data_IF_449845139238
#
_entry.id   IF_449845139238
#
_cell.length_a   1.000
_cell.length_b   1.000
_cell.length_c   1.000
_cell.angle_alpha   90.00
_cell.angle_beta   90.00
_cell.angle_gamma   90.00
#
_symmetry.space_group_name_H-M   'P 1'
#
loop_
_entity.id
_entity.type
_entity.pdbx_description
1 polymer ?
#
# COMPACT_ATOMS: atom_id res chain seq x y z
N UNK A 1 7.60 -24.38 4.33
CA UNK A 1 8.51 -22.79 4.26
C UNK A 1 8.47 -22.48 2.79
N UNK A 2 7.72 -20.92 2.41
CA UNK A 2 7.66 -20.68 1.11
C UNK A 2 8.80 -19.91 0.91
N UNK A 3 9.44 -20.45 -0.42
CA UNK A 3 10.88 -19.59 -0.28
C UNK A 3 10.13 -18.32 -1.57
N UNK A 4 11.07 -17.18 -1.33
CA UNK A 4 11.07 -16.10 -2.12
C UNK A 4 11.59 -15.73 -2.83
N UNK A 5 11.86 -15.28 -4.20
CA UNK A 5 12.61 -14.70 -4.60
C UNK A 5 12.33 -13.40 -5.52
N UNK A 6 13.70 -12.67 -5.93
CA UNK A 6 13.27 -11.35 -6.38
C UNK A 6 13.04 -10.56 -7.71
N UNK A 7 12.14 -10.22 -7.93
CA UNK A 7 11.79 -9.55 -9.24
C UNK A 7 12.77 -9.50 -10.17
N UNK A 8 14.11 -8.86 -10.10
CA UNK A 8 14.83 -8.84 -10.53
C UNK A 8 15.55 -9.86 -10.68
N UNK A 9 15.97 -10.86 -10.19
CA UNK A 9 16.61 -11.91 -10.66
C UNK A 9 15.59 -12.66 -11.98
N UNK A 10 14.90 -12.57 -11.63
CA UNK A 10 13.43 -13.07 -13.10
C UNK A 10 13.75 -12.06 -14.43
N UNK A 11 13.54 -10.87 -14.45
CA UNK A 11 14.01 -10.02 -14.96
C UNK A 11 15.20 -10.05 -15.79
N UNK A 12 16.29 -10.01 -14.79
CA UNK A 12 17.93 -10.03 -15.73
C UNK A 12 17.66 -11.27 -16.28
N UNK A 13 17.16 -12.46 -16.33
CA UNK A 13 16.54 -13.32 -17.13
C UNK A 13 15.78 -13.19 -18.37
N UNK A 14 15.07 -12.33 -17.97
CA UNK A 14 14.31 -12.13 -19.31
C UNK A 14 15.36 -11.12 -20.09
N UNK A 15 15.97 -10.10 -19.62
CA UNK A 15 16.57 -9.02 -20.47
C UNK A 15 17.48 -9.84 -20.95
N UNK A 16 18.33 -11.39 -20.93
CA UNK A 16 18.61 -11.86 -21.84
C UNK A 16 18.47 -12.68 -23.33
N UNK A 17 16.74 -12.20 -22.90
CA UNK A 17 16.35 -13.09 -24.44
C UNK A 17 16.29 -11.82 -25.47
N UNK A 18 16.74 -12.35 -26.76
CA UNK A 18 16.69 -11.49 -27.93
C UNK A 18 16.10 -10.77 -28.62
N UNK A 19 14.85 -11.24 -28.10
CA UNK A 19 13.70 -10.36 -28.31
C UNK A 19 13.38 -8.79 -26.86
N UNK A 20 13.77 -9.00 -26.57
CA UNK A 20 13.64 -7.92 -25.10
C UNK A 20 14.49 -7.17 -24.91
N UNK A 21 15.30 -7.13 -26.25
CA UNK A 21 16.60 -6.12 -25.63
C UNK A 21 15.78 -4.51 -25.76
N UNK A 22 15.24 -4.28 -26.14
CA UNK A 22 14.36 -2.62 -26.20
C UNK A 22 13.85 -2.20 -24.69
N UNK A 23 13.51 -3.44 -24.00
CA UNK A 23 13.45 -3.76 -22.17
C UNK A 23 13.81 -2.99 -21.65
N UNK A 24 13.91 -1.80 -20.81
CA UNK A 24 14.28 -1.56 -19.53
C UNK A 24 13.94 -1.73 -18.21
N UNK A 25 15.22 -2.30 -17.51
CA UNK A 25 14.50 -2.70 -15.92
C UNK A 25 13.60 -1.86 -15.38
N UNK A 26 13.42 -0.64 -15.57
CA UNK A 26 12.82 0.25 -15.24
C UNK A 26 11.16 -0.42 -15.23
N UNK A 27 10.64 -0.65 -16.61
CA UNK A 27 9.69 -0.28 -17.10
C UNK A 27 9.31 -2.36 -16.97
N UNK A 28 10.44 -3.50 -16.97
CA UNK A 28 9.70 -4.40 -16.37
C UNK A 28 9.62 -4.55 -14.96
N UNK A 29 10.32 -3.72 -14.29
CA UNK A 29 9.65 -3.58 -12.56
C UNK A 29 8.12 -3.08 -12.46
N UNK A 30 8.12 -1.84 -12.92
CA UNK A 30 6.14 -1.87 -13.19
C UNK A 30 5.74 -2.23 -13.90
N UNK A 31 6.08 -3.30 -15.19
CA UNK A 31 4.89 -4.33 -15.55
C UNK A 31 5.10 -5.13 -13.98
N UNK A 32 5.73 -5.58 -13.62
CA UNK A 32 5.64 -6.67 -12.92
C UNK A 32 4.77 -6.37 -11.04
N UNK A 33 5.26 -4.86 -10.64
CA UNK A 33 4.13 -4.45 -10.19
C UNK A 33 2.77 -4.47 -10.10
N UNK A 34 2.48 -4.37 -11.35
CA UNK A 34 1.18 -3.81 -12.23
C UNK A 34 0.28 -4.75 -11.70
N UNK A 35 1.43 -6.08 -12.22
CA UNK A 35 0.89 -7.82 -12.40
C UNK A 35 0.07 -8.00 -11.14
N UNK A 36 1.87 -7.72 -10.30
CA UNK A 36 0.76 -8.63 -8.47
C UNK A 36 -0.21 -7.13 -8.11
N UNK A 37 -0.26 -6.13 -8.54
CA UNK A 37 -1.26 -5.60 -7.96
C UNK A 37 -2.93 -5.82 -8.43
N UNK A 38 -3.24 -6.33 -9.66
CA UNK A 38 -3.89 -7.28 -10.17
C UNK A 38 -4.63 -8.17 -9.82
N UNK A 39 -3.05 -9.37 -10.29
CA UNK A 39 -3.46 -10.93 -9.29
C UNK A 39 -3.33 -11.16 -8.26
N UNK A 40 -2.81 -10.06 -7.27
CA UNK A 40 -2.32 -10.84 -5.52
C UNK A 40 -1.42 -11.44 -6.05
N UNK A 41 -0.41 -11.86 -4.57
CA UNK A 41 0.50 -12.63 -4.35
C UNK A 41 -0.23 -13.56 -3.59
N UNK A 42 -0.15 -14.80 -4.37
CA UNK A 42 -0.74 -15.94 -4.11
C UNK A 42 -0.21 -16.71 -2.15
N UNK A 43 0.00 -15.92 -1.72
CA UNK A 43 0.82 -16.09 -0.32
C UNK A 43 1.26 -14.42 0.42
N UNK A 44 1.01 -15.32 1.68
CA UNK A 44 1.24 -14.44 2.63
C UNK A 44 2.03 -12.72 2.43
N UNK A 45 1.08 -11.57 2.67
CA UNK A 45 1.98 -10.30 2.65
C UNK A 45 2.65 -10.01 4.66
N UNK A 46 3.58 -9.27 3.90
CA UNK A 46 4.03 -8.73 5.14
C UNK A 46 3.22 -7.79 6.02
N UNK A 47 3.20 -7.85 7.33
CA UNK A 47 2.41 -7.08 7.89
C UNK A 47 3.30 -5.96 8.59
N UNK A 48 3.14 -4.73 8.66
CA UNK A 48 4.01 -3.43 8.91
C UNK A 48 3.28 -2.26 9.46
N UNK A 49 3.90 -1.57 10.22
CA UNK A 49 3.01 -0.30 10.56
C UNK A 49 4.07 1.31 10.36
N UNK A 50 2.97 1.77 10.17
CA UNK A 50 3.70 3.21 9.51
C UNK A 50 3.21 4.30 10.49
N UNK A 51 3.76 5.46 10.49
CA UNK A 51 3.26 6.91 10.89
C UNK A 51 2.70 7.43 9.81
N UNK A 52 1.88 8.32 9.21
CA UNK A 52 1.09 9.10 8.52
C UNK A 52 1.26 10.53 9.30
N UNK A 53 1.33 11.33 8.75
CA UNK A 53 1.05 12.87 8.85
C UNK A 53 0.18 13.45 7.85
N UNK A 54 -0.80 13.62 8.61
CA UNK A 54 -2.43 14.11 8.30
C UNK A 54 -2.06 15.80 8.11
N UNK A 55 -2.50 16.08 6.95
CA UNK A 55 -2.53 17.93 6.86
C UNK A 55 -3.63 18.03 5.39
N UNK A 56 -4.69 18.77 6.38
CA UNK A 56 -5.70 19.44 5.42
C UNK A 56 -6.23 17.96 5.46
N UNK A 57 -6.74 17.59 5.96
CA UNK A 57 -7.65 16.09 5.80
C UNK A 57 -6.88 14.82 5.05
N UNK A 58 -5.64 14.81 4.67
CA UNK A 58 -5.00 14.05 3.54
C UNK A 58 -3.66 13.49 4.25
N UNK A 59 -3.24 12.57 3.91
CA UNK A 59 -1.87 11.74 3.81
C UNK A 59 -1.65 11.01 2.94
N UNK A 60 0.01 10.65 2.59
CA UNK A 60 0.35 10.05 1.80
C UNK A 60 0.58 8.31 2.06
N UNK A 61 0.28 7.57 1.77
CA UNK A 61 0.48 6.07 1.91
C UNK A 61 1.64 5.65 1.74
N UNK A 62 2.33 4.59 2.21
CA UNK A 62 3.97 4.38 1.96
C UNK A 62 3.82 3.47 1.01
N UNK A 63 4.76 3.39 -0.01
CA UNK A 63 5.16 2.84 -1.27
C UNK A 63 4.93 1.53 -1.31
N UNK A 64 5.16 0.71 -0.64
CA UNK A 64 5.02 -0.73 -0.05
C UNK A 64 3.69 -1.21 0.17
N UNK A 65 2.96 0.21 0.43
CA UNK A 65 1.37 -0.19 0.46
C UNK A 65 0.31 -1.35 -0.61
N UNK A 66 0.10 -2.52 0.04
CA UNK A 66 -0.83 -3.16 -0.51
C UNK A 66 -2.34 -3.36 0.07
N UNK A 67 -2.77 -3.23 1.53
CA UNK A 67 -4.16 -3.09 1.28
C UNK A 67 -3.93 -2.88 3.50
N UNK A 68 -4.91 -2.35 3.59
CA UNK A 68 -5.20 -1.44 4.91
C UNK A 68 -5.94 -2.82 6.03
N UNK A 69 -5.22 -2.83 6.89
CA UNK A 69 -5.52 -3.29 8.15
C UNK A 69 -6.37 -3.03 9.19
N UNK A 70 -5.80 -1.83 9.85
CA UNK A 70 -6.32 -0.84 11.03
C UNK A 70 -5.83 0.55 10.82
N UNK A 71 -6.55 1.40 10.73
CA UNK A 71 -5.98 2.90 11.33
C UNK A 71 -6.42 3.36 12.74
N UNK A 72 -5.78 3.86 13.55
CA UNK A 72 -5.95 4.59 14.53
C UNK A 72 -5.11 6.11 14.41
N UNK A 73 -5.15 6.46 16.10
CA UNK A 73 -4.59 7.69 16.03
C UNK A 73 -3.23 7.64 16.76
N UNK A 74 -2.29 8.30 16.50
CA UNK A 74 -1.22 8.33 17.69
C UNK A 74 -0.98 9.43 18.08
N UNK A 75 -0.51 9.43 19.49
CA UNK A 75 -0.37 10.40 20.18
C UNK A 75 0.83 10.39 21.26
N UNK A 76 1.81 9.55 20.82
CA UNK A 76 3.01 9.14 21.80
C UNK A 76 3.05 8.61 22.28
N UNK A 77 2.23 7.40 22.11
CA UNK A 77 2.19 6.40 23.23
C UNK A 77 1.12 6.42 24.67
N UNK A 78 1.20 7.91 25.00
CA UNK A 78 0.50 7.96 26.57
C UNK A 78 -1.32 7.85 26.76
N UNK A 79 -1.86 7.62 25.41
CA UNK A 79 -3.18 7.73 25.66
C UNK A 79 -3.93 6.33 24.61
N UNK A 80 -4.84 5.96 25.45
CA UNK A 80 -5.69 4.68 24.60
C UNK A 80 -6.18 5.76 22.82
N UNK A 81 -5.06 4.76 21.88
CA UNK A 81 -5.38 5.18 20.81
C UNK A 81 -7.15 4.93 20.23
N UNK A 82 -7.30 6.26 19.69
CA UNK A 82 -9.01 5.66 18.84
C UNK A 82 -8.88 4.70 17.69
N UNK A 83 -9.80 4.17 17.18
CA UNK A 83 -9.36 3.21 16.00
C UNK A 83 -10.73 4.13 14.87
N UNK A 84 -10.13 4.37 13.71
CA UNK A 84 -11.19 4.72 12.92
C UNK A 84 -11.82 3.41 12.20
N UNK A 85 -12.76 4.00 11.51
CA UNK A 85 -13.40 3.14 10.69
C UNK A 85 -14.06 3.84 9.30
N UNK A 86 -13.65 2.90 8.27
CA UNK A 86 -14.12 3.26 6.86
C UNK A 86 -15.26 3.85 6.68
N UNK A 87 -14.88 4.96 6.45
CA UNK A 87 -16.36 5.83 5.47
C UNK A 87 -17.20 5.41 4.35
N UNK A 88 -18.27 4.71 4.50
CA UNK A 88 -18.81 4.80 3.41
C UNK A 88 -19.61 5.86 2.13
N UNK A 89 -19.46 7.24 3.46
CA UNK A 89 -20.06 8.34 2.51
C UNK A 89 -19.27 9.32 1.42
N UNK A 90 -19.29 9.34 0.28
CA UNK A 90 -18.31 9.52 -0.32
C UNK A 90 -18.31 11.53 -0.37
N UNK A 91 -19.43 12.05 0.10
CA UNK A 91 -19.19 13.36 0.48
C UNK A 91 -18.72 14.14 1.86
N UNK A 92 -18.26 12.99 2.57
CA UNK A 92 -17.88 13.14 4.18
C UNK A 92 -16.75 14.04 3.79
N UNK A 93 -15.53 13.77 2.99
CA UNK A 93 -14.66 14.96 3.03
C UNK A 93 -14.80 15.87 1.91
N UNK A 94 -15.83 16.23 1.53
CA UNK A 94 -16.29 17.96 0.96
C UNK A 94 -16.19 19.01 1.22
N UNK A 95 -15.68 19.32 1.09
CA UNK A 95 -14.87 21.03 1.22
C UNK A 95 -16.43 21.67 1.39
N UNK A 96 -17.47 21.36 0.98
CA UNK A 96 -18.52 22.30 0.92
C UNK A 96 -19.09 22.03 2.30
N UNK A 97 -19.03 20.59 3.08
CA UNK A 97 -19.41 20.16 4.17
C UNK A 97 -19.01 21.61 5.33
N UNK A 98 -20.16 21.86 5.89
CA UNK A 98 -19.54 22.46 7.04
C UNK A 98 -19.37 21.63 8.27
N UNK A 99 -18.08 22.00 8.81
CA UNK A 99 -17.72 21.19 10.19
C UNK A 99 -18.21 21.09 11.16
N UNK A 100 -19.55 20.09 11.40
CA UNK A 100 -20.49 19.55 12.34
C UNK A 100 -19.89 19.46 13.64
N UNK A 101 -19.31 20.62 14.91
CA UNK A 101 -18.23 20.55 15.63
C UNK A 101 -18.35 19.19 16.58
N UNK A 102 -19.99 18.83 16.49
CA UNK A 102 -19.87 17.70 17.65
C UNK A 102 -19.67 16.69 16.84
N UNK A 103 -19.55 15.81 15.60
CA UNK A 103 -19.30 14.88 15.14
C UNK A 103 -17.79 14.82 15.13
N UNK A 104 -16.97 15.52 15.12
CA UNK A 104 -15.51 15.68 14.93
C UNK A 104 -15.17 14.90 16.24
N UNK A 105 -15.39 14.78 17.42
CA UNK A 105 -14.80 14.31 18.27
C UNK A 105 -14.93 12.68 18.77
N UNK A 106 -15.88 12.15 17.46
CA UNK A 106 -17.13 10.88 18.18
C UNK A 106 -16.80 10.04 17.38
N UNK A 107 -16.19 10.42 15.93
CA UNK A 107 -16.66 9.89 14.76
C UNK A 107 -15.32 10.06 13.83
N UNK A 108 -14.45 9.10 14.32
CA UNK A 108 -12.84 9.21 13.08
C UNK A 108 -13.13 8.40 12.22
N UNK A 109 -13.03 8.34 11.22
CA UNK A 109 -13.25 7.71 10.02
C UNK A 109 -12.08 7.84 8.69
N UNK A 110 -11.62 7.33 7.59
CA UNK A 110 -10.98 7.25 6.78
C UNK A 110 -11.71 6.90 5.37
N UNK A 111 -10.89 7.06 4.58
CA UNK A 111 -11.17 6.70 3.06
C UNK A 111 -9.96 6.69 2.33
N UNK A 112 -9.79 5.30 1.32
CA UNK A 112 -8.51 5.50 0.66
C UNK A 112 -8.80 5.89 -0.91
N UNK A 113 -7.77 6.62 -1.60
CA UNK A 113 -7.83 6.81 -2.91
C UNK A 113 -6.70 7.59 -3.32
N UNK A 114 -6.17 6.74 -4.26
CA UNK A 114 -5.18 7.25 -5.43
C UNK A 114 -3.49 7.39 -4.67
N UNK A 115 -3.67 6.21 -3.61
CA UNK A 115 -2.27 6.26 -3.02
C UNK A 115 -2.45 7.56 -1.83
N UNK A 116 -3.49 8.22 -1.41
CA UNK A 116 -3.61 8.96 -0.48
C UNK A 116 -4.83 8.04 0.55
N UNK A 117 -4.54 8.24 2.07
CA UNK A 117 -5.28 8.02 2.75
C UNK A 117 -6.31 9.67 3.26
N UNK A 118 -7.43 9.96 3.25
CA UNK A 118 -8.35 10.81 3.78
C UNK A 118 -9.42 10.76 4.81
N UNK A 119 -8.95 11.45 5.67
CA UNK A 119 -9.45 11.20 7.09
C UNK A 119 -10.24 12.22 7.63
N UNK A 120 -11.36 12.11 8.63
CA UNK A 120 -12.23 13.03 9.30
C UNK A 120 -11.39 13.98 10.48
N UNK A 121 -10.27 13.70 10.40
CA UNK A 121 -9.26 14.45 11.22
C UNK A 121 -8.49 15.80 10.19
N UNK A 122 -8.29 16.86 10.54
CA UNK A 122 -7.92 17.92 10.06
C UNK A 122 -6.24 17.80 9.50
N UNK A 123 -5.97 17.53 11.11
CA UNK A 123 -4.61 17.75 11.20
C UNK A 123 -4.05 16.47 12.48
N UNK A 124 -3.05 16.05 12.30
CA UNK A 124 -2.05 15.35 13.82
C UNK A 124 -1.33 13.84 12.57
N UNK A 125 -1.46 13.47 13.47
CA UNK A 125 -0.62 12.08 12.92
C UNK A 125 -1.34 10.92 13.14
N UNK A 126 -1.36 9.95 12.25
CA UNK A 126 -2.14 8.54 12.45
C UNK A 126 -1.17 7.18 12.21
N UNK A 127 -1.00 6.46 12.95
CA UNK A 127 -0.47 5.65 12.82
C UNK A 127 -1.42 4.15 11.86
N UNK A 128 -0.98 3.63 10.79
CA UNK A 128 -1.15 2.55 9.93
C UNK A 128 -1.01 1.48 10.22
N UNK A 129 -1.45 -0.07 10.40
CA UNK A 129 -1.11 -1.36 10.30
C UNK A 129 -1.90 -1.74 8.85
N UNK A 130 -0.78 -2.31 8.14
CA UNK A 130 -1.25 -2.78 6.40
C UNK A 130 -0.56 -3.97 6.25
N UNK A 131 -0.81 -4.19 5.18
CA UNK A 131 -0.30 -5.00 4.16
C UNK A 131 0.75 -5.03 3.56
N UNK A 132 2.15 -5.17 3.51
CA UNK A 132 3.06 -5.16 2.46
C UNK A 132 3.48 -5.68 1.64
N UNK A 133 4.07 -5.21 0.57
CA UNK A 133 4.54 -6.10 -0.49
C UNK A 133 5.78 -6.63 -0.01
N UNK A 134 6.31 -7.29 0.21
CA UNK A 134 7.76 -7.91 0.60
C UNK A 134 8.74 -7.47 -0.76
N UNK A 135 9.77 -6.65 0.12
CA UNK A 135 11.02 -6.11 -0.97
C UNK A 135 12.44 -6.95 -0.58
N UNK A 136 13.10 -7.22 -1.30
CA UNK A 136 14.28 -7.80 -1.02
C UNK A 136 14.73 -6.25 -0.47
N UNK A 137 16.45 -6.45 -0.32
CA UNK A 137 17.59 -5.44 0.42
C UNK A 137 17.92 -4.04 -0.54
N UNK A 138 17.38 -4.35 -1.77
CA UNK A 138 17.49 -3.34 -2.92
C UNK A 138 16.41 -2.57 -2.94
N UNK A 139 15.39 -2.86 -2.24
CA UNK A 139 13.65 -2.36 -3.20
C UNK A 139 12.88 -3.05 -3.91
N UNK A 140 13.11 -3.89 -4.34
CA UNK A 140 12.50 -4.80 -5.36
C UNK A 140 11.63 -5.90 -4.69
N UNK A 141 10.30 -6.02 -5.29
CA UNK A 141 9.57 -6.84 -4.95
C UNK A 141 9.82 -8.11 -4.23
N UNK A 142 9.07 -9.20 -4.14
CA UNK A 142 9.57 -10.17 -3.80
C UNK A 142 8.17 -11.20 -3.92
N UNK A 143 8.54 -12.13 -5.06
CA UNK A 143 7.43 -12.85 -5.21
C UNK A 143 7.20 -14.73 -4.86
N UNK A 144 6.57 -15.72 -4.25
CA UNK A 144 6.79 -16.90 -4.20
C UNK A 144 7.42 -17.67 -5.65
N UNK A 145 8.56 -18.38 -5.03
CA UNK A 145 8.87 -19.25 -6.15
C UNK A 145 7.98 -20.53 -6.12
N UNK A 146 7.42 -20.10 -6.88
CA UNK A 146 6.30 -20.62 -7.64
C UNK A 146 6.40 -20.90 -9.52
N UNK A 147 6.61 -21.90 -9.85
CA UNK A 147 6.82 -21.47 -11.42
C UNK A 147 5.75 -21.37 -12.37
N UNK A 148 4.35 -21.62 -12.03
CA UNK A 148 3.24 -21.44 -12.30
C UNK A 148 3.04 -19.34 -12.20
N UNK A 149 3.05 -19.67 -11.10
CA UNK A 149 3.05 -17.83 -11.06
C UNK A 149 3.82 -17.08 -11.73
N UNK A 150 5.42 -17.65 -11.71
CA UNK A 150 6.68 -16.76 -12.49
C UNK A 150 6.14 -16.73 -14.28
N UNK A 151 6.17 -17.83 -14.20
CA UNK A 151 5.63 -18.19 -15.71
C UNK A 151 4.59 -17.06 -16.26
N UNK A 152 3.50 -17.17 -15.65
CA UNK A 152 2.40 -16.17 -15.62
C UNK A 152 3.08 -14.85 -15.55
N UNK A 153 3.70 -14.20 -14.80
CA UNK A 153 4.50 -12.99 -14.84
C UNK A 153 5.40 -12.81 -16.34
N UNK A 154 5.74 -13.45 -16.64
CA UNK A 154 6.37 -13.87 -17.71
C UNK A 154 6.07 -13.22 -19.17
N UNK A 155 4.69 -13.93 -19.02
CA UNK A 155 4.17 -13.89 -19.91
C UNK A 155 3.19 -12.62 -20.03
N UNK A 156 3.15 -11.93 -18.88
CA UNK A 156 2.41 -10.56 -18.66
C UNK A 156 3.81 -9.21 -19.62
#
# INVERSE_FOLDING_TARGET
MVKYISIRQIIDDLLDHPLLQDLTLERAVNYAVHFIQIVGVPNEFEEKTALIDIKNYRGCLPCDYYDMIQVRTYNGGEHCPKVFRYASDSFHYSPNKEPNKDLDTWDLTYKLQNSAIYTSLKEGVIEIAYHAIKVDKEGYPMIPENSSFIQALELY
#
